data_IF_077262233855
#
_entry.id   IF_077262233855
#
_cell.length_a   1.000
_cell.length_b   1.000
_cell.length_c   1.000
_cell.angle_alpha   90.00
_cell.angle_beta   90.00
_cell.angle_gamma   90.00
#
_symmetry.space_group_name_H-M   'P 1'
#
loop_
_entity.id
_entity.type
_entity.pdbx_description
1 polymer ?
#
# COMPACT_ATOMS: atom_id res chain seq x y z
N UNK A 1 5.31 -24.51 11.14
CA UNK A 1 4.12 -24.06 11.54
C UNK A 1 4.21 -22.02 11.08
N UNK A 2 3.43 -21.68 10.50
CA UNK A 2 3.59 -20.37 10.09
C UNK A 2 2.79 -19.26 11.52
N UNK A 3 3.66 -18.49 12.20
CA UNK A 3 2.99 -17.70 12.78
C UNK A 3 2.64 -16.21 12.70
N UNK A 4 2.57 -15.25 13.19
CA UNK A 4 1.19 -14.05 12.20
C UNK A 4 2.69 -13.22 11.79
N UNK A 5 1.65 -12.67 10.32
CA UNK A 5 2.49 -12.29 9.51
C UNK A 5 3.45 -11.20 10.05
N UNK A 6 4.47 -10.91 9.75
CA UNK A 6 5.21 -10.26 10.41
C UNK A 6 5.27 -8.85 9.58
N UNK A 7 5.56 -8.63 8.20
CA UNK A 7 5.47 -7.52 7.12
C UNK A 7 5.26 -8.05 5.70
N UNK A 8 5.05 -7.14 5.06
CA UNK A 8 5.00 -7.25 3.43
C UNK A 8 5.84 -6.43 2.97
N UNK A 9 6.87 -7.02 2.00
CA UNK A 9 8.19 -5.97 1.16
C UNK A 9 7.43 -5.68 -0.34
N UNK A 10 7.60 -4.29 -0.43
CA UNK A 10 7.35 -3.50 -1.91
C UNK A 10 8.53 -3.20 -2.05
N UNK A 11 8.62 -3.06 -4.06
CA UNK A 11 9.35 -2.31 -4.47
C UNK A 11 8.62 -1.21 -4.98
N UNK A 12 9.43 0.24 -4.83
CA UNK A 12 8.79 1.35 -4.99
C UNK A 12 10.08 1.55 -6.23
N UNK A 13 9.87 2.87 -6.78
CA UNK A 13 10.90 3.78 -8.04
C UNK A 13 11.40 5.06 -7.15
N UNK A 14 11.10 5.69 -5.97
CA UNK A 14 11.30 6.88 -5.61
C UNK A 14 10.96 6.73 -4.52
N UNK A 15 11.76 7.09 -3.12
CA UNK A 15 11.67 7.55 -1.67
C UNK A 15 10.65 8.45 -1.30
N UNK A 16 10.68 9.60 -2.14
CA UNK A 16 10.19 11.07 -1.75
C UNK A 16 8.56 10.75 -2.24
N UNK A 17 8.45 10.16 -3.67
CA UNK A 17 6.87 9.65 -3.67
C UNK A 17 6.22 8.54 -2.71
N UNK A 18 7.28 7.78 -2.15
CA UNK A 18 6.86 6.79 -1.17
C UNK A 18 6.10 7.52 -0.48
N UNK A 19 6.72 7.94 0.32
CA UNK A 19 7.24 8.69 2.12
C UNK A 19 6.02 9.72 1.50
N UNK A 20 5.48 10.62 0.72
CA UNK A 20 4.52 10.99 0.35
C UNK A 20 3.26 10.94 0.21
N UNK A 21 3.25 9.61 -0.27
CA UNK A 21 1.90 8.84 -0.29
C UNK A 21 1.43 8.16 1.14
N UNK A 22 2.36 7.17 1.97
CA UNK A 22 2.15 6.34 2.43
C UNK A 22 2.05 6.95 3.83
N UNK A 23 2.91 8.04 3.79
CA UNK A 23 3.56 8.26 5.34
C UNK A 23 2.55 9.67 5.82
N UNK A 24 2.62 10.46 4.47
CA UNK A 24 2.02 12.08 4.48
C UNK A 24 0.59 12.14 4.23
N UNK A 25 0.07 10.91 3.21
CA UNK A 25 -1.53 10.81 2.69
C UNK A 25 -1.95 10.10 3.87
N UNK A 26 -1.44 8.61 3.76
CA UNK A 26 -2.18 7.52 4.30
C UNK A 26 -2.02 7.55 5.87
N UNK A 27 -1.11 8.09 6.38
CA UNK A 27 -1.06 8.24 7.80
C UNK A 27 -0.08 7.15 8.63
N UNK A 28 0.89 6.60 7.77
CA UNK A 28 2.16 5.36 8.14
C UNK A 28 3.36 6.04 8.71
N UNK A 29 3.73 5.73 9.74
CA UNK A 29 4.98 5.92 10.29
C UNK A 29 6.06 5.27 10.37
N UNK A 30 7.27 5.58 9.40
CA UNK A 30 8.59 5.41 9.53
C UNK A 30 8.45 4.78 10.83
N UNK A 31 8.93 3.55 11.09
CA UNK A 31 9.31 3.22 12.62
C UNK A 31 11.02 2.53 12.35
N UNK A 32 11.30 2.31 11.05
CA UNK A 32 12.83 1.91 11.11
C UNK A 32 13.68 2.28 9.68
N UNK A 33 14.51 2.76 9.89
CA UNK A 33 15.96 2.81 8.52
C UNK A 33 16.95 2.47 8.96
N UNK A 34 17.24 1.60 8.07
CA UNK A 34 18.68 1.14 8.06
C UNK A 34 19.44 1.38 6.84
N UNK A 35 20.57 1.51 6.81
CA UNK A 35 21.97 1.04 5.71
C UNK A 35 22.15 -0.27 5.49
N UNK A 36 22.19 -0.73 4.43
CA UNK A 36 22.77 -2.08 4.25
C UNK A 36 23.94 -2.24 3.24
N UNK A 37 25.04 -1.82 4.31
CA UNK A 37 26.74 -1.54 3.28
C UNK A 37 26.68 -2.65 1.80
N UNK A 38 26.00 -4.02 1.97
CA UNK A 38 26.55 -5.63 1.22
C UNK A 38 26.11 -4.98 0.15
N UNK A 39 24.21 -4.64 0.26
CA UNK A 39 23.52 -3.93 -0.69
C UNK A 39 23.40 -2.74 -1.24
N UNK A 40 24.34 -1.98 -0.62
CA UNK A 40 24.40 -0.14 -0.83
C UNK A 40 22.68 0.36 -0.85
N UNK A 41 21.79 -0.27 0.02
CA UNK A 41 20.53 0.37 -0.04
C UNK A 41 20.33 0.84 1.59
N UNK A 42 18.94 1.07 1.32
CA UNK A 42 18.43 1.16 2.96
C UNK A 42 17.18 0.23 3.00
N UNK A 43 16.99 -0.22 4.12
CA UNK A 43 15.75 -1.07 4.76
C UNK A 43 15.23 -0.30 5.20
N UNK A 44 13.96 0.32 5.01
CA UNK A 44 12.96 0.96 5.52
C UNK A 44 11.44 0.14 5.88
N UNK A 45 11.22 0.50 6.73
CA UNK A 45 9.62 0.22 7.35
C UNK A 45 8.62 1.04 7.69
N UNK A 46 7.33 0.78 7.49
CA UNK A 46 6.33 1.80 7.73
C UNK A 46 5.64 0.98 8.75
N UNK A 47 4.76 1.42 9.29
CA UNK A 47 3.94 0.73 9.89
C UNK A 47 2.40 1.98 10.37
N UNK A 48 1.17 1.42 10.45
CA UNK A 48 0.32 1.84 10.47
C UNK A 48 -1.08 0.41 11.38
N UNK A 49 -1.39 0.86 12.37
CA UNK A 49 -2.00 -0.21 13.06
C UNK A 49 -1.16 -1.50 13.18
N UNK A 50 -1.97 -2.89 12.72
CA UNK A 50 -1.33 -4.19 12.70
C UNK A 50 -0.50 -4.36 11.42
N UNK A 51 -0.63 -3.60 10.52
CA UNK A 51 0.51 -3.78 9.09
C UNK A 51 1.23 -2.94 8.49
N UNK A 52 2.59 -3.92 9.01
CA UNK A 52 3.76 -3.39 8.25
C UNK A 52 4.53 -3.62 7.39
N UNK A 53 4.76 -2.44 6.41
CA UNK A 53 5.32 -2.84 5.13
C UNK A 53 6.89 -2.09 5.17
N UNK A 54 7.77 -3.15 4.54
CA UNK A 54 9.20 -3.06 3.83
C UNK A 54 9.59 -2.43 2.82
N UNK A 55 9.57 -1.37 2.69
CA UNK A 55 9.73 -0.37 1.45
C UNK A 55 11.39 -0.55 1.09
N UNK A 56 11.21 -1.06 0.13
CA UNK A 56 12.74 -1.37 -1.30
C UNK A 56 12.72 -0.24 -2.09
N UNK A 57 13.50 0.55 -2.58
CA UNK A 57 13.34 1.12 -3.68
C UNK A 57 14.67 1.16 -4.87
N UNK A 58 14.17 0.28 -5.72
CA UNK A 58 14.60 -0.24 -6.51
C UNK A 58 13.91 0.08 -8.00
N UNK A 59 14.27 1.83 -8.64
CA UNK A 59 13.71 2.63 -9.57
C UNK A 59 14.22 1.81 -11.06
N UNK A 60 14.91 0.42 -11.15
CA UNK A 60 15.06 0.13 -12.47
C UNK A 60 14.83 -1.16 -12.20
N UNK A 61 13.79 -1.81 -11.68
CA UNK A 61 12.89 -2.83 -11.70
C UNK A 61 11.72 -2.62 -12.69
N UNK A 62 11.49 -3.54 -13.44
CA UNK A 62 10.01 -3.28 -13.99
C UNK A 62 8.73 -2.90 -13.18
N UNK A 63 8.35 -2.28 -14.19
CA UNK A 63 6.65 -1.67 -13.74
C UNK A 63 5.79 -3.13 -13.24
N UNK A 64 5.43 -2.72 -12.40
CA UNK A 64 4.10 -3.92 -11.98
C UNK A 64 3.44 -3.55 -13.32
N UNK A 65 2.55 -4.96 -13.69
CA UNK A 65 1.96 -5.74 -14.80
C UNK A 65 0.49 -5.88 -13.86
N UNK A 66 -0.51 -4.86 -14.15
CA UNK A 66 -2.04 -4.86 -13.48
C UNK A 66 -3.00 -5.63 -14.63
N UNK A 67 -2.70 -5.39 -15.83
CA UNK A 67 -3.62 -5.65 -16.96
C UNK A 67 -2.63 -5.54 -18.43
N UNK A 68 -2.81 -7.58 -18.31
CA UNK A 68 -3.43 -8.73 -17.92
C UNK A 68 -2.54 -8.68 -16.65
N UNK A 69 -3.67 -9.16 -15.63
CA UNK A 69 -2.87 -9.90 -14.54
C UNK A 69 -1.97 -10.03 -14.29
N UNK A 70 -0.88 -10.48 -13.60
CA UNK A 70 0.21 -11.32 -13.26
C UNK A 70 -0.05 -12.21 -12.15
N UNK A 71 0.73 -12.94 -12.35
CA UNK A 71 0.89 -14.10 -10.87
C UNK A 71 1.56 -13.20 -9.49
N UNK A 72 1.09 -13.60 -8.51
CA UNK A 72 1.74 -12.66 -7.14
C UNK A 72 0.42 -11.90 -6.10
N UNK A 73 1.42 -11.01 -5.73
CA UNK A 73 0.21 -10.75 -4.76
C UNK A 73 -0.63 -9.42 -5.59
N UNK A 74 -2.04 -9.33 -5.32
CA UNK A 74 -2.88 -8.70 -6.11
C UNK A 74 -3.17 -7.42 -5.75
N UNK A 75 -3.32 -7.27 -4.69
CA UNK A 75 -3.44 -5.98 -3.87
C UNK A 75 -3.67 -6.10 -2.64
N UNK A 76 -3.61 -5.07 -1.59
CA UNK A 76 -3.61 -5.24 -0.40
C UNK A 76 -5.11 -4.55 0.42
N UNK A 77 -5.71 -5.37 1.51
CA UNK A 77 -6.97 -4.77 1.37
C UNK A 77 -6.61 -4.03 2.95
N UNK A 78 -7.58 -3.08 3.37
CA UNK A 78 -7.51 -2.49 4.89
C UNK A 78 -8.96 -2.28 5.05
N UNK A 79 -9.41 -2.75 6.34
CA UNK A 79 -10.58 -3.21 6.83
C UNK A 79 -11.11 -1.54 7.65
N UNK A 80 -11.81 -0.89 7.04
CA UNK A 80 -12.48 0.81 7.40
C UNK A 80 -13.58 0.49 8.06
N UNK A 81 -14.07 1.11 9.04
CA UNK A 81 -15.89 1.78 9.48
C UNK A 81 -16.50 2.14 8.33
N UNK A 82 -16.19 3.07 7.74
CA UNK A 82 -16.96 3.48 6.28
C UNK A 82 -16.38 3.91 5.26
N UNK A 83 -16.61 3.25 4.38
CA UNK A 83 -16.07 3.25 2.90
C UNK A 83 -15.92 4.75 2.18
N UNK A 84 -17.56 5.44 2.23
CA UNK A 84 -17.79 6.74 1.89
C UNK A 84 -16.83 7.76 2.77
N UNK A 85 -16.79 7.32 3.56
CA UNK A 85 -16.01 8.45 4.56
C UNK A 85 -14.45 8.44 4.33
N UNK A 86 -14.17 7.21 4.39
CA UNK A 86 -12.06 6.92 3.93
C UNK A 86 -12.10 7.50 2.70
N UNK A 87 -13.09 7.31 1.56
CA UNK A 87 -12.56 7.62 0.33
C UNK A 87 -12.67 9.27 0.43
N UNK A 88 -13.48 10.07 0.92
CA UNK A 88 -13.60 11.10 0.87
C UNK A 88 -12.32 11.63 1.80
N UNK A 89 -12.11 11.56 2.91
CA UNK A 89 -10.70 11.40 3.37
C UNK A 89 -9.34 11.28 2.60
N UNK A 90 -9.33 10.33 1.21
CA UNK A 90 -8.17 9.94 0.31
C UNK A 90 -8.53 11.12 -0.68
N UNK A 91 -9.66 11.55 -0.77
CA UNK A 91 -10.13 12.17 -1.78
C UNK A 91 -9.23 13.80 -1.28
N UNK A 92 -9.44 14.45 -0.44
CA UNK A 92 -9.03 15.53 -0.10
C UNK A 92 -7.91 15.55 0.03
N UNK A 93 -6.51 14.35 0.35
CA UNK A 93 -5.38 14.73 -0.15
C UNK A 93 -4.76 14.14 -1.56
N UNK A 94 -5.93 14.28 -2.23
CA UNK A 94 -5.06 14.16 -3.63
C UNK A 94 -5.12 12.66 -3.91
N UNK A 95 -5.90 11.39 -3.33
CA UNK A 95 -5.87 10.23 -3.80
C UNK A 95 -6.79 10.05 -4.75
N UNK A 96 -7.08 9.90 -5.62
CA UNK A 96 -8.34 9.09 -6.52
C UNK A 96 -8.47 7.68 -5.78
N UNK A 97 -9.83 7.49 -5.87
CA UNK A 97 -10.31 6.07 -5.69
C UNK A 97 -11.64 5.92 -6.99
N UNK A 98 -11.50 4.33 -7.29
CA UNK A 98 -12.32 4.20 -8.21
C UNK A 98 -13.85 4.57 -7.33
N UNK A 99 -15.10 4.36 -7.83
CA UNK A 99 -16.67 3.92 -7.81
C UNK A 99 -16.66 3.12 -6.37
N UNK A 100 -17.08 3.18 -5.24
CA UNK A 100 -17.88 3.00 -4.18
C UNK A 100 -18.07 1.36 -5.08
N UNK A 101 -18.52 -0.09 -4.31
CA UNK A 101 -19.18 -0.97 -5.03
C UNK A 101 -19.53 -1.87 -3.66
N UNK A 102 -20.11 -2.58 -3.76
CA UNK A 102 -21.00 -3.68 -2.61
C UNK A 102 -20.10 -4.62 -2.99
N UNK A 103 -19.54 -5.27 -1.66
CA UNK A 103 -18.93 -7.32 -2.11
C UNK A 103 -20.20 -7.76 -1.63
N UNK A 104 -20.80 -8.60 -3.19
CA UNK A 104 -21.98 -9.19 -2.78
C UNK A 104 -21.60 -10.83 -2.50
N UNK A 105 -20.20 -10.82 -2.03
CA UNK A 105 -20.05 -12.39 -1.46
C UNK A 105 -19.58 -12.56 0.12
N UNK A 106 -18.41 -11.11 0.23
CA UNK A 106 -18.46 -11.18 1.70
C UNK A 106 -19.19 -10.17 2.35
N UNK A 107 -19.75 -9.44 1.62
CA UNK A 107 -20.96 -8.46 2.51
C UNK A 107 -20.10 -7.11 2.68
N UNK A 108 -20.29 -5.90 2.77
CA UNK A 108 -19.84 -4.42 3.03
C UNK A 108 -19.50 -3.77 1.74
N UNK A 109 -19.13 -2.23 1.80
CA UNK A 109 -18.53 -1.91 0.62
C UNK A 109 -17.26 -2.27 0.74
N UNK A 110 -16.70 -1.94 -0.28
CA UNK A 110 -15.25 -1.24 -0.98
C UNK A 110 -14.75 -0.44 -2.25
N UNK A 111 -13.72 -0.12 -1.85
CA UNK A 111 -13.49 0.72 -3.17
C UNK A 111 -11.80 0.89 -3.02
N UNK A 112 -11.14 0.50 -4.69
CA UNK A 112 -9.56 0.62 -4.74
C UNK A 112 -9.00 2.20 -4.86
N UNK A 113 -7.96 1.96 -4.80
CA UNK A 113 -7.25 3.53 -5.27
C UNK A 113 -5.20 2.56 -5.07
N UNK A 114 -4.57 3.17 -6.06
CA UNK A 114 -3.27 2.86 -6.52
C UNK A 114 -1.84 3.67 -5.69
N UNK A 115 -1.17 2.71 -5.04
CA UNK A 115 0.09 3.76 -4.76
C UNK A 115 0.78 5.09 -6.26
N UNK A 116 1.97 5.25 -5.43
CA UNK A 116 2.84 5.50 -6.93
C UNK A 116 3.35 4.59 -7.79
N UNK A 117 3.52 3.35 -7.59
CA UNK A 117 3.90 2.45 -8.42
C UNK A 117 2.61 1.77 -9.18
N UNK A 118 1.62 1.70 -8.93
CA UNK A 118 0.46 1.17 -9.52
C UNK A 118 0.16 0.00 -8.49
N UNK A 119 0.21 -0.04 -7.47
CA UNK A 119 0.42 -1.35 -6.88
C UNK A 119 -1.48 -1.24 -6.03
N UNK A 120 -2.18 -1.67 -6.65
CA UNK A 120 -3.98 -1.59 -6.32
C UNK A 120 -3.52 -1.66 -4.45
N UNK A 121 -4.16 -0.75 -3.55
CA UNK A 121 -4.91 -0.82 -2.49
C UNK A 121 -6.52 -1.21 -2.52
N UNK A 122 -6.99 -1.70 -1.51
CA UNK A 122 -8.50 -2.11 -1.00
C UNK A 122 -8.48 -1.14 0.04
N UNK A 123 -9.65 -0.34 0.56
CA UNK A 123 -10.31 0.07 1.65
C UNK A 123 -11.74 -0.66 1.36
N UNK A 124 -11.83 -1.64 2.79
CA UNK A 124 -13.02 -2.40 2.97
C UNK A 124 -13.79 -2.17 4.54
N UNK A 125 -15.47 -2.22 4.47
CA UNK A 125 -16.24 -2.64 5.42
C UNK A 125 -15.95 -3.69 6.13
#
# INVERSE_FOLDING_TARGET
>A
MLGKQHHIAIICSDWEQTREFYIEKLGFRLVREAYRPTQDDYLRMISQGDTTLEVFIKPDCPERVNNPEAKGLRHLAFRVDDVEETARWLTERGVETEPIREDLVNGGRFTFFKDPDGLPLEIHE
#
